data_IF_109957331164
#
_entry.id   IF_109957331164
#
_cell.length_a   1.000
_cell.length_b   1.000
_cell.length_c   1.000
_cell.angle_alpha   90.00
_cell.angle_beta   90.00
_cell.angle_gamma   90.00
#
_symmetry.space_group_name_H-M   'P 1'
#
loop_
_entity.id
_entity.type
_entity.pdbx_description
1 polymer ?
#
# COMPACT_ATOMS: atom_id res chain seq x y z
N UNK A 1 -7.08 4.37 -8.95
CA UNK A 1 -6.13 3.48 -8.35
C UNK A 1 -6.49 4.14 -6.92
N UNK A 2 -7.30 3.09 -6.23
CA UNK A 2 -7.26 3.28 -4.49
C UNK A 2 -5.93 2.51 -4.44
N UNK A 3 -5.04 4.03 -3.64
CA UNK A 3 -3.51 3.29 -2.96
C UNK A 3 -3.82 2.74 -2.03
N UNK A 4 -3.09 1.68 -2.04
CA UNK A 4 -3.16 0.49 -0.44
C UNK A 4 -2.70 -0.69 -1.26
N UNK A 5 -2.97 -1.46 -2.59
CA UNK A 5 -2.59 -2.54 -3.29
C UNK A 5 -0.98 -2.86 -3.28
N UNK A 6 -0.21 -2.79 -2.26
CA UNK A 6 1.36 -2.91 -2.22
C UNK A 6 1.76 -4.36 -2.90
N UNK A 7 0.75 -5.01 -2.74
CA UNK A 7 1.50 -6.60 -3.74
C UNK A 7 1.11 -6.71 -5.32
N UNK A 8 -0.36 -5.57 -5.64
CA UNK A 8 -0.75 -5.36 -6.86
C UNK A 8 -0.88 -6.40 -7.94
N UNK A 9 -2.40 -7.57 -6.43
CA UNK A 9 -3.07 -8.20 -6.70
C UNK A 9 -4.75 -7.92 -6.80
N UNK A 10 -4.68 -6.54 -6.51
CA UNK A 10 -6.23 -5.77 -6.92
C UNK A 10 -7.15 -5.91 -5.53
N UNK A 11 -6.31 -6.56 -4.86
CA UNK A 11 -7.16 -6.70 -3.02
C UNK A 11 -6.16 -5.89 -1.78
N UNK A 12 -6.56 -4.69 -0.87
CA UNK A 12 -6.22 -4.27 -0.44
C UNK A 12 -6.36 -5.19 1.21
N UNK A 13 -5.48 -5.88 1.38
CA UNK A 13 -5.44 -6.77 2.72
C UNK A 13 -4.29 -6.74 3.49
N UNK A 14 -3.90 -8.05 4.48
CA UNK A 14 -3.04 -8.06 5.38
C UNK A 14 -1.47 -8.35 4.37
N UNK A 15 -1.54 -8.70 3.16
CA UNK A 15 -0.72 -9.17 2.31
C UNK A 15 0.10 -8.44 1.70
N UNK A 16 -0.73 -7.31 1.49
CA UNK A 16 0.16 -5.73 0.77
C UNK A 16 0.99 -5.39 2.65
N UNK A 17 0.52 -5.47 3.38
CA UNK A 17 1.42 -5.28 4.97
C UNK A 17 2.48 -6.21 5.24
N UNK A 18 2.27 -7.25 4.92
CA UNK A 18 3.12 -8.40 5.17
C UNK A 18 3.86 -9.17 4.15
N UNK A 19 3.76 -8.61 3.52
CA UNK A 19 4.66 -9.10 1.70
C UNK A 19 5.35 -8.08 1.21
N UNK A 20 4.60 -6.83 1.69
CA UNK A 20 5.36 -5.58 1.10
C UNK A 20 5.76 -4.78 2.30
N UNK A 21 5.14 -3.86 2.69
CA UNK A 21 5.30 -3.15 3.33
C UNK A 21 6.35 -3.62 4.38
N UNK A 22 6.51 -4.42 4.95
CA UNK A 22 7.17 -4.92 6.06
C UNK A 22 9.10 -5.44 5.90
N UNK A 23 8.68 -5.29 4.39
CA UNK A 23 10.10 -5.30 4.27
C UNK A 23 10.90 -3.99 3.59
N UNK A 24 9.88 -2.97 3.26
CA UNK A 24 10.00 -1.71 2.50
C UNK A 24 10.22 -0.65 3.41
N UNK A 25 9.57 -0.91 4.66
CA UNK A 25 9.27 0.03 6.10
C UNK A 25 10.82 0.58 6.72
N UNK A 26 11.06 1.72 6.13
CA UNK A 26 12.23 2.71 6.11
C UNK A 26 13.00 3.11 5.18
N UNK A 27 12.94 2.40 4.19
CA UNK A 27 13.40 2.64 3.38
C UNK A 27 12.99 3.61 2.15
N UNK A 28 14.03 4.14 1.54
CA UNK A 28 13.57 5.67 0.49
C UNK A 28 13.63 5.29 -1.03
N UNK A 29 12.72 5.85 -1.78
CA UNK A 29 12.50 5.56 -2.88
C UNK A 29 10.70 5.08 -3.51
N UNK A 30 10.54 5.09 -4.78
CA UNK A 30 9.31 4.76 -5.38
C UNK A 30 9.48 3.31 -5.01
N UNK A 31 8.79 2.26 -4.10
CA UNK A 31 8.64 1.33 -3.33
C UNK A 31 7.36 0.70 -4.20
N UNK A 32 6.82 -0.15 -3.80
CA UNK A 32 5.49 -0.81 -3.99
C UNK A 32 4.66 -0.53 -2.88
N UNK A 33 5.60 -0.35 -1.95
CA UNK A 33 4.95 -0.02 -0.42
C UNK A 33 4.65 1.84 -0.37
N UNK A 34 5.10 2.70 -1.07
CA UNK A 34 5.28 3.99 -1.49
C UNK A 34 3.79 4.33 -1.82
N UNK A 35 2.58 3.94 -1.26
CA UNK A 35 1.42 4.07 -1.88
C UNK A 35 1.03 5.15 -1.81
N UNK A 36 1.58 6.22 -1.13
CA UNK A 36 0.94 7.71 -1.23
C UNK A 36 1.74 8.33 -2.17
N UNK A 37 3.13 8.00 -2.64
CA UNK A 37 4.04 8.51 -3.72
C UNK A 37 4.69 9.48 -3.12
N UNK A 38 5.21 9.75 -2.21
CA UNK A 38 6.32 10.59 -1.26
C UNK A 38 7.29 10.31 -1.16
N UNK A 39 7.84 9.27 -1.90
CA UNK A 39 9.18 8.83 -2.54
C UNK A 39 9.74 8.08 -1.03
N UNK A 40 9.08 7.75 0.41
CA UNK A 40 9.27 6.87 1.66
C UNK A 40 8.40 6.29 1.52
N UNK A 41 8.86 5.11 2.01
CA UNK A 41 8.19 3.83 2.47
C UNK A 41 7.70 3.93 3.98
N UNK A 42 6.77 4.66 4.79
CA UNK A 42 6.50 4.69 5.92
C UNK A 42 5.13 4.26 6.57
N UNK A 43 5.07 4.88 8.35
CA UNK A 43 3.65 4.85 8.53
C UNK A 43 2.82 5.90 7.70
N UNK A 44 3.34 6.87 7.22
CA UNK A 44 1.64 7.49 6.52
C UNK A 44 1.04 6.24 5.28
N UNK A 45 2.32 5.91 4.42
CA UNK A 45 1.42 4.53 3.69
C UNK A 45 0.72 4.07 4.19
N UNK A 46 1.12 3.49 5.81
CA UNK A 46 -0.06 2.53 6.13
C UNK A 46 -0.87 3.25 7.07
N UNK A 47 -1.03 4.06 7.51
CA UNK A 47 -1.92 5.14 8.66
C UNK A 47 -2.91 5.80 7.41
N UNK A 48 -2.58 6.14 6.57
CA UNK A 48 -3.21 7.19 5.67
C UNK A 48 -3.89 7.16 4.52
N UNK A 49 -3.39 5.62 3.90
CA UNK A 49 -3.84 4.97 2.54
C UNK A 49 -4.07 3.87 2.93
N UNK A 50 -3.39 2.55 3.54
CA UNK A 50 -3.62 0.98 3.39
C UNK A 50 -5.15 1.14 4.16
N UNK A 51 -4.47 1.62 5.40
CA UNK A 51 -5.71 1.12 6.90
C UNK A 51 -7.31 1.38 6.29
N UNK A 52 -7.43 2.96 5.64
CA UNK A 52 -8.52 3.76 5.10
C UNK A 52 -9.12 2.94 4.10
N UNK A 53 -8.36 1.96 3.16
CA UNK A 53 -8.42 1.29 1.98
C UNK A 53 -8.87 -0.43 2.44
N UNK A 54 -8.51 -0.92 3.72
CA UNK A 54 -8.71 -2.17 4.47
C UNK A 54 -9.84 -3.00 4.24
N UNK A 55 -9.74 -3.95 3.29
CA UNK A 55 -11.19 -4.76 2.52
C UNK A 55 -11.44 -3.75 1.75
N UNK A 56 -11.04 -2.95 0.72
CA UNK A 56 -11.22 -2.62 -0.08
C UNK A 56 -10.92 -3.40 -1.40
N UNK A 57 -11.70 -3.82 -2.36
CA UNK A 57 -11.17 -4.64 -3.86
C UNK A 57 -10.57 -2.94 -4.58
N UNK A 58 -9.48 -3.36 -5.03
CA UNK A 58 -9.11 -2.49 -6.16
C UNK A 58 -10.18 -3.20 -7.24
N UNK A 59 -10.82 -3.35 -7.10
CA UNK A 59 -11.94 -3.46 -8.44
C UNK A 59 -11.61 -1.82 -9.03
N UNK A 60 -11.37 -1.55 -9.95
CA UNK A 60 -11.99 -0.48 -10.84
C UNK A 60 -13.60 -0.91 -11.41
N UNK A 61 -14.49 -0.39 -11.01
CA UNK A 61 -15.74 -0.53 -11.74
C UNK A 61 -16.37 0.95 -11.83
N UNK A 62 -16.18 0.84 -13.73
CA UNK A 62 -16.78 1.77 -14.02
C UNK A 62 -16.69 3.01 -14.40
#
# INVERSE_FOLDING_TARGET
MTGGDANADGIIDSDDGTEVWYFEAGETGYLGSDVNMDGQAHNKDKNDVWIINFNSESKVPD
#
